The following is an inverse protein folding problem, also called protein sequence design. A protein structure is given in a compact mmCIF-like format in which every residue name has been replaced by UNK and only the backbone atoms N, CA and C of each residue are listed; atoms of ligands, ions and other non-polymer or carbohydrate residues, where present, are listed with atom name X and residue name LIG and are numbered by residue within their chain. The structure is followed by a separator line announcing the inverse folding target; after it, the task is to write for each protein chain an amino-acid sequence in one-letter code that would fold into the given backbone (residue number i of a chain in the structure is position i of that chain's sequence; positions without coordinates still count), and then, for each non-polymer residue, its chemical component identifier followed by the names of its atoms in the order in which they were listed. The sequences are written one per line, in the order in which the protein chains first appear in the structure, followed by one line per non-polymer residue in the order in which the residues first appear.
data_IF_595097954663
#
_entry.id   IF_595097954663
#
_cell.length_a   1.000
_cell.length_b   1.000
_cell.length_c   1.000
_cell.angle_alpha   90.00
_cell.angle_beta   90.00
_cell.angle_gamma   90.00
#
_symmetry.space_group_name_H-M   'P 1'
#
loop_
_entity.id
_entity.type
_entity.pdbx_description
1 polymer ?
#
# COMPACT_ATOMS: atom_id res chain seq x y z
N UNK A 1 -31.93 8.50 5.72
CA UNK A 1 -30.51 8.22 5.48
C UNK A 1 -30.61 8.15 7.49
N UNK A 2 -29.73 6.86 7.57
CA UNK A 2 -29.52 6.36 8.67
C UNK A 2 -28.37 7.45 9.13
N UNK A 3 -28.09 8.38 10.41
CA UNK A 3 -27.27 9.28 10.54
C UNK A 3 -25.99 8.44 11.17
N UNK A 4 -24.78 8.48 10.88
CA UNK A 4 -23.40 8.06 11.51
C UNK A 4 -23.41 7.99 13.02
N UNK A 5 -23.03 7.06 13.09
CA UNK A 5 -22.88 6.58 15.03
C UNK A 5 -21.01 6.79 14.71
N UNK A 6 -20.65 7.36 16.04
CA UNK A 6 -19.02 6.79 16.63
C UNK A 6 -19.20 5.57 16.69
N UNK A 7 -17.91 4.72 15.83
CA UNK A 7 -17.73 3.77 15.97
C UNK A 7 -17.50 2.86 17.81
N UNK A 8 -17.06 3.79 18.29
CA UNK A 8 -16.82 3.09 19.81
C UNK A 8 -18.13 2.67 20.89
N UNK A 9 -19.88 3.35 19.90
CA UNK A 9 -21.07 3.31 20.30
C UNK A 9 -21.84 2.15 19.78
N UNK A 10 -21.00 1.64 18.40
CA UNK A 10 -22.16 0.71 17.94
C UNK A 10 -21.13 -0.86 18.27
N UNK A 11 -21.99 -1.94 18.27
CA UNK A 11 -21.45 -3.05 18.41
C UNK A 11 -20.71 -3.67 17.07
N UNK A 12 -19.07 -3.64 17.48
CA UNK A 12 -18.64 -3.87 16.25
C UNK A 12 -17.22 -5.57 16.56
N UNK A 13 -17.60 -6.58 15.48
CA UNK A 13 -17.08 -7.59 15.64
C UNK A 13 -15.39 -7.33 16.20
N UNK A 14 -14.69 -8.32 16.71
CA UNK A 14 -13.20 -8.00 17.20
C UNK A 14 -12.25 -7.64 16.00
N UNK A 15 -12.32 -8.01 14.52
CA UNK A 15 -11.98 -7.30 13.96
C UNK A 15 -12.03 -5.83 13.64
N UNK A 16 -12.90 -5.51 13.26
CA UNK A 16 -13.43 -4.00 12.78
C UNK A 16 -13.33 -2.93 14.61
N UNK A 17 -13.52 -3.50 15.36
CA UNK A 17 -13.31 -2.81 16.97
C UNK A 17 -11.53 -2.58 16.87
N UNK A 18 -10.64 -3.66 16.64
CA UNK A 18 -8.93 -3.34 16.57
C UNK A 18 -8.98 -2.38 15.43
N UNK A 19 -9.39 -2.68 14.05
CA UNK A 19 -9.42 -1.27 13.23
C UNK A 19 -9.67 0.06 13.49
N UNK A 20 -10.78 0.42 14.14
CA UNK A 20 -11.11 1.49 14.54
C UNK A 20 -10.52 1.84 15.78
N UNK A 21 -9.79 1.39 16.48
CA UNK A 21 -8.85 1.57 17.57
C UNK A 21 -7.72 2.12 16.90
N UNK A 22 -6.81 1.72 16.00
CA UNK A 22 -5.95 1.42 15.04
C UNK A 22 -5.66 3.05 14.62
N UNK A 23 -7.05 3.06 13.63
CA UNK A 23 -6.56 4.44 12.92
C UNK A 23 -6.96 5.56 13.69
N UNK A 24 -6.59 5.64 14.86
CA UNK A 24 -6.76 6.78 16.04
C UNK A 24 -5.53 7.11 16.24
N UNK A 25 -4.22 6.01 16.19
CA UNK A 25 -3.26 6.63 16.22
C UNK A 25 -2.62 7.41 15.07
N UNK A 26 -2.21 8.37 15.23
CA UNK A 26 -1.37 9.11 14.29
C UNK A 26 -0.23 8.38 13.72
N UNK A 27 -0.22 8.02 12.94
CA UNK A 27 1.27 7.48 11.63
C UNK A 27 1.38 8.05 10.51
N UNK A 28 1.14 9.31 10.08
CA UNK A 28 1.50 9.67 8.54
C UNK A 28 3.07 9.87 8.47
N UNK A 29 3.23 9.27 7.69
CA UNK A 29 5.12 9.30 7.51
C UNK A 29 5.33 10.96 6.58
N UNK A 30 6.35 11.18 6.64
CA UNK A 30 7.33 11.95 5.95
C UNK A 30 8.00 11.87 4.83
N UNK A 31 7.62 12.28 3.35
CA UNK A 31 8.83 12.22 2.71
C UNK A 31 10.05 13.08 2.61
N UNK A 32 9.85 14.08 2.92
CA UNK A 32 10.49 14.75 3.38
C UNK A 32 11.84 14.68 4.44
N UNK A 33 11.44 13.45 4.96
CA UNK A 33 12.42 13.45 6.20
C UNK A 33 13.35 12.10 5.35
N UNK A 34 14.63 11.83 6.40
CA UNK A 34 15.37 11.42 6.06
C UNK A 34 16.04 10.23 7.09
N UNK A 35 15.23 10.42 7.96
CA UNK A 35 15.30 9.32 9.44
C UNK A 35 14.55 7.89 8.81
N UNK A 36 14.37 6.50 9.48
CA UNK A 36 14.00 5.46 9.29
C UNK A 36 13.89 5.06 10.87
N UNK A 37 12.24 5.27 11.03
CA UNK A 37 10.79 5.74 10.32
C UNK A 37 11.32 7.19 10.11
N UNK A 38 10.59 8.04 8.65
CA UNK A 38 10.37 8.98 8.65
C UNK A 38 9.79 9.50 9.77
N UNK A 39 9.06 8.88 10.45
CA UNK A 39 8.06 9.93 11.80
C UNK A 39 7.78 8.86 13.33
N UNK A 40 8.65 9.42 14.12
CA UNK A 40 8.58 8.37 15.01
C UNK A 40 7.32 7.97 15.84
N UNK A 41 6.02 8.94 15.29
CA UNK A 41 4.89 8.34 15.89
C UNK A 41 4.32 7.21 15.22
N UNK A 42 5.14 6.54 14.09
CA UNK A 42 5.05 5.20 13.63
C UNK A 42 4.66 4.12 14.51
N UNK A 43 5.91 4.47 15.67
CA UNK A 43 6.40 3.75 16.52
C UNK A 43 5.70 3.46 17.44
N UNK A 44 4.49 3.95 17.56
CA UNK A 44 3.48 4.54 18.50
C UNK A 44 2.14 2.77 18.34
N UNK A 45 2.06 3.02 17.26
CA UNK A 45 1.28 1.53 16.67
C UNK A 45 1.96 0.30 16.99
N UNK A 46 3.60 0.17 16.58
CA UNK A 46 4.46 -0.35 16.24
C UNK A 46 4.24 -1.11 18.24
N UNK A 47 4.37 -0.04 18.98
CA UNK A 47 4.49 -0.40 20.40
C UNK A 47 3.46 -1.14 20.45
N UNK A 48 2.20 -0.70 20.31
CA UNK A 48 0.79 -1.16 20.77
C UNK A 48 0.93 -2.98 19.88
N UNK A 49 1.28 -2.96 18.91
CA UNK A 49 1.11 -4.29 18.29
C UNK A 49 1.96 -5.31 19.05
N UNK A 50 3.33 -5.08 19.58
CA UNK A 50 3.85 -5.63 20.35
C UNK A 50 3.26 -6.30 21.57
N UNK A 51 2.75 -5.02 22.11
CA UNK A 51 2.41 -5.52 23.55
C UNK A 51 1.00 -6.68 23.25
N UNK A 52 0.31 -6.44 22.39
CA UNK A 52 -0.85 -7.08 22.37
C UNK A 52 -0.43 -8.08 22.02
N UNK A 53 0.73 -9.08 20.62
CA UNK A 53 1.18 -9.85 20.59
C UNK A 53 1.60 -10.47 22.03
N UNK A 54 2.34 -9.75 22.64
CA UNK A 54 2.82 -10.50 23.62
C UNK A 54 2.18 -11.15 25.18
N UNK A 55 0.91 -10.38 24.83
CA UNK A 55 -0.08 -10.36 25.85
C UNK A 55 -0.86 -11.70 25.25
N UNK A 56 -0.35 -12.11 24.07
CA UNK A 56 -1.18 -12.92 23.04
C UNK A 56 -0.01 -14.52 23.62
N UNK A 57 0.98 -14.45 24.38
CA UNK A 57 2.34 -15.27 24.28
C UNK A 57 3.40 -15.52 23.19
N UNK A 58 3.10 -14.41 22.08
CA UNK A 58 3.30 -14.59 20.76
C UNK A 58 5.05 -13.69 21.13
N UNK A 59 6.00 -14.16 20.43
CA UNK A 59 7.60 -13.69 20.75
C UNK A 59 6.87 -12.52 19.56
N UNK A 60 7.15 -10.99 19.81
CA UNK A 60 7.44 -9.85 19.13
C UNK A 60 8.16 -9.13 19.23
N UNK A 61 9.00 -8.11 18.56
CA UNK A 61 9.46 -7.17 18.99
C UNK A 61 9.50 -6.17 17.90
N UNK A 62 9.54 -4.66 18.43
CA UNK A 62 9.71 -3.07 17.51
C UNK A 62 11.59 -2.75 17.38
N UNK A 63 11.85 -2.93 16.25
CA UNK A 63 13.08 -2.85 15.76
C UNK A 63 13.37 -1.06 16.18
N UNK A 64 14.83 -0.48 16.00
CA UNK A 64 14.77 1.07 15.85
C UNK A 64 14.19 1.44 15.09
N UNK A 65 14.23 0.88 13.40
CA UNK A 65 13.66 1.45 12.63
C UNK A 65 12.31 1.58 12.09
N UNK A 66 11.38 0.89 13.35
CA UNK A 66 9.81 1.15 13.58
C UNK A 66 9.95 -0.15 12.87
N UNK A 67 10.07 -1.12 12.28
CA UNK A 67 9.50 -2.66 12.12
C UNK A 67 9.12 -3.54 12.90
N UNK A 68 7.99 -3.95 13.01
CA UNK A 68 7.92 -5.03 14.02
C UNK A 68 7.55 -6.18 13.30
N UNK A 69 8.83 -7.49 13.84
CA UNK A 69 8.85 -8.48 13.95
C UNK A 69 7.92 -9.16 15.02
N UNK A 70 7.24 -10.24 13.85
CA UNK A 70 6.55 -11.31 15.52
C UNK A 70 6.73 -12.86 14.51
N UNK A 71 6.48 -13.61 15.78
CA UNK A 71 6.94 -15.00 15.34
C UNK A 71 5.48 -15.83 16.38
N UNK A 72 4.83 -16.76 15.01
CA UNK A 72 3.59 -17.66 16.39
C UNK A 72 4.28 -19.12 15.36
N UNK A 73 4.96 -19.74 16.76
CA UNK A 73 5.30 -20.58 16.00
C UNK A 73 4.46 -22.30 15.34
N UNK A 74 4.29 -22.99 14.73
CA UNK A 74 3.78 -24.11 14.27
C UNK A 74 3.05 -24.55 15.35
N UNK A 75 1.48 -25.40 15.42
CA UNK A 75 0.83 -25.54 16.28
C UNK A 75 1.08 -26.99 16.68
N UNK A 76 1.33 -27.84 15.87
CA UNK A 76 2.10 -29.65 15.52
C UNK A 76 3.21 -28.90 14.43
N UNK A 77 3.90 -30.19 14.69
CA UNK A 77 4.68 -30.77 13.46
C UNK A 77 4.09 -30.20 12.11
N UNK A 78 5.08 -29.66 11.33
CA UNK A 78 5.06 -29.36 9.54
C UNK A 78 6.15 -29.43 9.14
N UNK A 79 5.88 -29.98 7.81
CA UNK A 79 6.80 -29.41 6.70
C UNK A 79 6.44 -28.01 6.01
N UNK A 80 5.62 -27.49 6.18
CA UNK A 80 4.96 -26.43 5.36
C UNK A 80 6.26 -25.55 5.85
N UNK A 81 6.89 -24.78 4.65
CA UNK A 81 7.81 -23.17 4.78
C UNK A 81 7.27 -22.26 6.21
N UNK A 82 8.21 -21.56 6.84
CA UNK A 82 7.45 -20.22 7.21
C UNK A 82 6.88 -19.25 6.45
N UNK A 83 5.43 -18.76 6.48
CA UNK A 83 4.68 -17.99 6.12
C UNK A 83 4.80 -17.18 6.46
N UNK A 84 4.52 -15.72 6.07
CA UNK A 84 4.89 -14.04 5.98
C UNK A 84 3.36 -13.25 6.22
N UNK A 85 3.02 -13.04 7.02
CA UNK A 85 2.02 -11.91 6.75
C UNK A 85 1.95 -10.69 7.18
N UNK A 86 2.43 -9.57 6.05
CA UNK A 86 2.73 -8.62 6.01
C UNK A 86 1.67 -7.06 5.84
N UNK A 87 1.37 -6.04 6.73
CA UNK A 87 1.22 -4.93 6.38
C UNK A 87 1.77 -3.42 7.06
N UNK A 88 1.46 -2.82 6.47
CA UNK A 88 2.57 -1.60 6.66
C UNK A 88 1.61 -0.75 8.00
N UNK A 89 2.45 0.54 8.48
CA UNK A 89 1.84 0.91 9.79
C UNK A 89 1.56 2.50 9.49
N UNK A 90 2.23 3.02 8.48
CA UNK A 90 2.08 4.63 7.95
C UNK A 90 0.74 4.40 7.81
N UNK A 91 0.37 5.82 7.37
CA UNK A 91 -0.80 6.24 6.73
C UNK A 91 -0.07 7.36 5.25
N UNK A 92 -0.66 7.42 4.58
CA UNK A 92 -0.15 8.65 3.00
C UNK A 92 -0.27 10.15 3.63
N UNK A 93 0.70 10.78 3.77
CA UNK A 93 0.69 12.05 3.93
C UNK A 93 -0.27 12.65 3.11
N UNK A 94 -0.66 12.23 1.74
CA UNK A 94 -1.94 13.07 1.02
C UNK A 94 -3.03 13.78 1.35
N UNK A 95 -3.23 12.92 2.71
CA UNK A 95 -4.23 13.91 3.22
C UNK A 95 -4.47 13.68 4.92
N UNK A 96 -4.84 14.46 5.81
CA UNK A 96 -4.46 14.30 7.50
C UNK A 96 -5.17 13.44 7.72
N UNK A 97 -4.17 12.58 8.28
CA UNK A 97 -4.00 11.18 9.40
C UNK A 97 -4.26 11.57 10.93
N UNK A 98 -4.05 12.40 11.38
CA UNK A 98 -4.25 13.02 12.80
C UNK A 98 -5.53 12.82 13.43
N UNK A 99 -5.74 12.51 14.45
CA UNK A 99 -6.98 12.84 15.22
C UNK A 99 -8.56 12.28 14.38
N UNK A 100 -8.60 10.82 13.60
CA UNK A 100 -9.10 10.00 12.91
C UNK A 100 -10.08 9.84 14.36
N UNK A 101 -11.39 9.91 13.41
CA UNK A 101 -12.89 9.85 14.01
C UNK A 101 -13.46 9.04 13.47
N UNK A 102 -13.20 7.53 13.53
CA UNK A 102 -14.01 6.43 12.85
C UNK A 102 -15.25 6.87 13.31
N UNK A 103 -16.51 6.16 12.32
CA UNK A 103 -17.78 6.03 12.06
C UNK A 103 -18.57 5.10 11.63
N UNK A 104 -19.31 4.85 12.05
CA UNK A 104 -20.15 3.98 11.22
C UNK A 104 -21.27 3.81 10.88
N UNK A 105 -21.76 3.81 9.61
CA UNK A 105 -23.04 3.63 9.11
C UNK A 105 -24.08 2.43 8.78
N UNK A 106 -24.45 2.30 10.04
CA UNK A 106 -25.41 0.79 9.70
C UNK A 106 -26.20 0.54 8.58
N UNK A 107 -25.54 -0.74 8.16
CA UNK A 107 -26.86 -0.80 7.40
C UNK A 107 -27.21 0.05 5.75
N UNK A 108 -25.74 0.51 5.01
CA UNK A 108 -25.81 1.47 3.89
C UNK A 108 -26.87 1.12 2.79
N UNK A 109 -27.87 1.96 2.83
CA UNK A 109 -28.68 2.04 2.01
C UNK A 109 -28.50 2.19 0.37
N UNK A 110 -27.24 2.69 0.14
CA UNK A 110 -26.77 2.98 -0.69
C UNK A 110 -27.09 4.71 -1.06
N UNK A 111 -26.36 5.40 -2.17
CA UNK A 111 -26.94 7.11 -2.15
C UNK A 111 -25.52 7.74 -1.23
N UNK A 112 -26.30 9.20 -1.13
CA UNK A 112 -24.47 9.82 -0.37
C UNK A 112 -24.54 9.46 1.32
N UNK A 113 -22.95 9.71 1.19
CA UNK A 113 -22.84 8.93 2.55
C UNK A 113 -22.38 10.37 3.23
N UNK A 114 -22.95 10.45 4.60
CA UNK A 114 -22.72 12.02 5.58
C UNK A 114 -21.16 11.87 5.94
N UNK A 115 -20.53 13.04 5.52
CA UNK A 115 -18.89 13.47 6.58
C UNK A 115 -19.42 14.54 7.41
N UNK A 116 -19.94 14.46 8.39
CA UNK A 116 -20.17 15.35 9.51
C UNK A 116 -19.24 16.58 9.27
N UNK A 117 -18.08 16.44 9.19
CA UNK A 117 -16.85 17.42 9.48
C UNK A 117 -16.96 17.84 7.91
N UNK A 118 -16.97 17.05 6.94
CA UNK A 118 -16.85 17.71 5.48
C UNK A 118 -18.24 17.60 4.78
N UNK A 119 -19.40 18.42 5.03
CA UNK A 119 -20.26 18.05 4.19
C UNK A 119 -20.86 18.14 3.03
N UNK A 120 -19.58 19.01 2.39
CA UNK A 120 -19.52 19.20 0.84
C UNK A 120 -18.62 18.06 0.13
N UNK A 121 -17.98 17.44 0.94
CA UNK A 121 -17.60 16.16 -0.12
C UNK A 121 -18.36 15.52 -0.31
N UNK A 122 -18.28 14.85 -1.55
CA UNK A 122 -19.46 14.20 -2.13
C UNK A 122 -18.75 12.70 -1.68
N UNK A 123 -19.25 11.90 -1.01
CA UNK A 123 -18.79 10.47 -0.90
C UNK A 123 -20.17 9.53 -1.82
N UNK A 124 -20.55 9.55 -2.64
CA UNK A 124 -21.83 8.62 -3.80
C UNK A 124 -21.49 7.55 -4.29
N UNK A 125 -21.87 6.54 -4.48
CA UNK A 125 -21.56 5.89 -6.00
C UNK A 125 -21.35 6.48 -7.25
N UNK A 126 -21.63 7.94 -7.56
CA UNK A 126 -20.83 8.68 -8.66
C UNK A 126 -19.98 8.92 -8.32
N UNK A 127 -19.51 9.27 -7.54
CA UNK A 127 -17.89 9.65 -6.94
C UNK A 127 -17.31 8.69 -6.54
N UNK A 128 -17.74 7.00 -5.98
CA UNK A 128 -16.64 5.84 -5.74
C UNK A 128 -17.71 4.92 -5.96
N UNK A 129 -17.74 4.63 -7.04
CA UNK A 129 -18.30 3.26 -7.75
C UNK A 129 -18.73 2.19 -6.91
N UNK A 130 -17.53 1.47 -6.23
CA UNK A 130 -17.59 0.59 -5.24
C UNK A 130 -18.31 0.66 -4.37
N UNK A 131 -19.28 1.53 -3.75
CA UNK A 131 -20.20 1.78 -2.58
C UNK A 131 -21.18 1.21 -3.33
N UNK A 132 -21.75 0.78 -4.35
CA UNK A 132 -22.74 0.41 -4.94
C UNK A 132 -22.95 -1.09 -5.03
N UNK A 133 -22.07 -1.83 -4.59
CA UNK A 133 -21.57 -3.27 -4.33
C UNK A 133 -21.98 -3.54 -2.33
N UNK A 134 -21.42 -2.56 -1.87
CA UNK A 134 -21.93 -2.36 -0.62
C UNK A 134 -23.23 -2.39 -0.04
N UNK A 135 -23.85 -2.09 -0.74
CA UNK A 135 -25.72 -1.91 0.07
C UNK A 135 -25.76 -2.71 0.77
N UNK A 136 -26.20 -2.62 2.04
CA UNK A 136 -26.39 -3.51 3.23
C UNK A 136 -25.57 -2.93 3.89
N UNK A 137 -24.62 -3.19 4.20
CA UNK A 137 -23.56 -3.46 5.08
C UNK A 137 -22.95 -2.21 5.85
N UNK A 138 -22.71 -2.80 6.91
CA UNK A 138 -22.16 -1.55 8.19
C UNK A 138 -20.76 -0.56 7.29
N UNK A 139 -20.94 0.55 6.73
CA UNK A 139 -19.70 1.12 6.15
C UNK A 139 -19.25 1.96 7.30
N UNK A 140 -17.75 1.85 7.22
CA UNK A 140 -16.92 2.43 7.91
C UNK A 140 -16.32 3.92 7.55
N UNK A 141 -16.00 4.74 7.76
CA UNK A 141 -15.56 6.08 7.35
C UNK A 141 -14.67 7.16 8.55
N UNK A 142 -14.04 7.69 8.11
CA UNK A 142 -14.05 9.11 8.88
C UNK A 142 -15.00 9.91 9.25
N UNK A 143 -14.71 11.28 9.94
CA UNK A 143 -15.62 12.25 10.33
C UNK A 143 -15.87 13.27 8.75
N UNK A 144 -14.69 13.01 7.77
CA UNK A 144 -14.42 13.86 6.52
C UNK A 144 -13.43 14.69 6.97
N UNK A 145 -12.52 15.03 8.16
CA UNK A 145 -11.90 16.05 8.08
C UNK A 145 -10.19 14.83 8.20
N UNK A 146 -10.52 14.12 8.65
CA UNK A 146 -8.87 13.34 7.74
C UNK A 146 -9.07 11.79 7.05
N UNK A 147 -8.31 11.55 6.50
CA UNK A 147 -8.30 9.80 5.79
C UNK A 147 -8.88 9.42 7.04
N UNK A 148 -9.05 7.56 6.54
CA UNK A 148 -10.01 7.20 7.65
C UNK A 148 -8.76 5.86 8.02
N UNK A 149 -7.48 6.12 7.38
CA UNK A 149 -6.62 4.68 7.44
C UNK A 149 -6.78 3.78 7.34
N UNK A 150 -7.47 3.30 6.35
CA UNK A 150 -8.08 1.84 5.91
C UNK A 150 -7.05 0.75 5.53
N UNK A 151 -5.85 1.70 4.64
CA UNK A 151 -4.44 1.74 4.18
C UNK A 151 -3.36 2.46 4.94
N UNK A 152 -3.03 1.45 6.03
CA UNK A 152 -3.18 0.01 5.51
C UNK A 152 -3.20 -0.78 6.88
N UNK A 153 -4.22 0.21 7.51
CA UNK A 153 -4.49 -0.28 9.33
C UNK A 153 -5.44 -1.38 9.46
N UNK A 154 -6.35 -1.48 7.76
CA UNK A 154 -7.37 -2.54 8.01
C UNK A 154 -6.55 -3.93 7.42
N UNK A 155 -5.33 -4.00 7.13
CA UNK A 155 -4.39 -5.35 6.98
C UNK A 155 -3.72 -5.24 8.31
N UNK A 156 -3.44 -4.81 9.08
CA UNK A 156 -2.75 -4.85 10.54
C UNK A 156 -4.31 -5.41 11.44
N UNK A 157 -5.06 -4.78 11.31
CA UNK A 157 -6.39 -5.04 12.25
C UNK A 157 -6.46 -6.73 11.73
N UNK A 158 -6.37 -6.99 10.65
CA UNK A 158 -6.82 -8.43 9.84
C UNK A 158 -5.84 -9.30 10.49
N UNK A 159 -4.42 -8.97 10.32
CA UNK A 159 -3.50 -9.96 10.71
C UNK A 159 -3.48 -10.09 12.73
N UNK A 160 -3.71 -9.08 13.18
CA UNK A 160 -3.65 -9.21 14.86
C UNK A 160 -5.05 -9.54 15.55
N UNK A 161 -6.05 -9.76 14.93
CA UNK A 161 -7.49 -10.35 14.52
C UNK A 161 -7.64 -12.21 14.37
N UNK A 162 -6.62 -12.67 13.21
CA UNK A 162 -6.28 -13.80 13.00
C UNK A 162 -5.45 -14.06 13.88
N UNK A 163 -4.81 -13.78 14.80
CA UNK A 163 -3.16 -14.53 15.57
C UNK A 163 -4.23 -14.49 16.93
N UNK A 164 -5.06 -13.51 17.19
CA UNK A 164 -5.89 -13.71 18.28
C UNK A 164 -6.90 -14.98 18.57
N UNK A 165 -7.35 -14.60 17.02
CA UNK A 165 -8.63 -16.24 16.83
C UNK A 165 -7.76 -17.26 16.87
N UNK A 166 -6.36 -17.70 16.25
CA UNK A 166 -5.38 -18.92 16.33
C UNK A 166 -5.19 -19.21 17.74
N UNK A 167 -4.23 -18.41 18.39
CA UNK A 167 -4.29 -18.63 19.48
C UNK A 167 -4.97 -19.16 20.49
N UNK A 168 -6.20 -18.62 20.40
CA UNK A 168 -7.46 -18.95 21.19
C UNK A 168 -7.81 -20.34 21.12
N UNK A 169 -8.06 -20.47 19.45
CA UNK A 169 -8.63 -21.84 18.85
C UNK A 169 -7.74 -23.31 19.23
N UNK A 170 -5.94 -23.14 18.85
CA UNK A 170 -5.21 -23.70 19.66
C UNK A 170 -5.07 -24.12 20.99
N UNK A 171 -5.41 -22.92 22.00
CA UNK A 171 -5.31 -23.34 23.46
C UNK A 171 -6.98 -24.26 23.85
N UNK A 172 -8.00 -23.56 23.15
CA UNK A 172 -9.15 -24.52 23.03
C UNK A 172 -9.11 -25.99 22.66
N UNK A 173 -8.60 -25.96 21.86
CA UNK A 173 -8.56 -27.72 21.43
C UNK A 173 -7.36 -28.01 21.77
N UNK A 174 -6.08 -27.23 22.68
CA UNK A 174 -5.43 -28.39 24.17
C UNK A 174 -6.52 -28.69 24.83
N UNK A 175 -7.50 -27.81 25.45
CA UNK A 175 -8.39 -27.83 26.91
C UNK A 175 -9.03 -29.33 26.78
N UNK A 176 -9.49 -29.43 25.74
CA UNK A 176 -10.80 -30.99 24.41
C UNK A 176 -9.66 -31.86 24.30
N UNK A 177 -8.44 -31.61 25.07
CA UNK A 177 -7.65 -33.34 24.75
C UNK A 177 -7.43 -33.10 23.29
N UNK A 178 -7.82 -32.46 21.86
CA UNK A 178 -7.82 -32.29 20.74
C UNK A 178 -6.58 -31.84 20.33
N UNK A 179 -6.14 -32.09 18.82
CA UNK A 179 -4.78 -31.65 18.31
C UNK A 179 -5.46 -30.54 17.84
N UNK A 180 -4.48 -29.34 17.70
CA UNK A 180 -4.82 -28.13 17.16
C UNK A 180 -5.20 -28.28 15.73
N UNK A 181 -5.53 -27.57 14.82
CA UNK A 181 -5.69 -27.45 13.48
C UNK A 181 -3.86 -27.27 12.84
N UNK A 182 -3.35 -28.00 12.02
CA UNK A 182 -2.38 -27.88 11.58
C UNK A 182 -1.98 -26.64 10.33
N UNK A 183 -1.17 -25.73 10.58
CA UNK A 183 -0.60 -24.74 10.10
C UNK A 183 0.93 -24.35 9.93
N UNK A 184 1.39 -23.58 9.10
CA UNK A 184 2.96 -23.29 8.81
C UNK A 184 3.06 -22.17 10.35
N UNK A 185 4.69 -22.32 10.83
CA UNK A 185 5.14 -21.12 11.45
C UNK A 185 4.61 -20.04 10.75
N UNK A 186 4.24 -18.74 11.25
CA UNK A 186 3.69 -17.63 10.93
C UNK A 186 4.58 -16.53 11.26
N UNK A 187 4.98 -15.50 10.01
CA UNK A 187 6.10 -14.81 10.34
C UNK A 187 5.57 -13.54 10.10
N UNK A 188 5.23 -12.66 11.40
CA UNK A 188 4.60 -11.03 11.17
C UNK A 188 5.61 -10.26 10.71
N UNK A 189 5.28 -9.57 10.24
CA UNK A 189 5.92 -8.33 9.41
C UNK A 189 5.01 -7.45 9.51
N UNK A 190 5.64 -5.96 10.37
CA UNK A 190 4.76 -4.90 10.10
C UNK A 190 5.38 -3.33 9.63
N UNK A 191 5.65 -3.20 8.57
CA UNK A 191 6.52 -2.14 8.58
C UNK A 191 6.30 -0.67 8.24
N UNK A 192 7.08 0.45 8.07
CA UNK A 192 7.08 1.76 8.13
C UNK A 192 7.34 2.14 7.26
N UNK A 193 6.86 3.17 7.04
CA UNK A 193 7.05 4.33 5.32
C UNK A 193 6.59 3.59 4.21
N UNK A 194 5.79 2.81 4.30
CA UNK A 194 5.40 1.87 2.34
C UNK A 194 5.11 3.12 1.58
N UNK A 195 4.57 4.00 2.14
CA UNK A 195 3.71 5.25 1.53
C UNK A 195 4.38 6.02 0.63
N UNK A 196 5.41 6.00 1.23
CA UNK A 196 6.36 6.84 0.69
C UNK A 196 7.83 6.04 0.36
N UNK A 197 7.53 4.97 -0.52
CA UNK A 197 8.23 3.70 -1.18
C UNK A 197 9.26 3.39 -0.34
N UNK A 198 9.19 3.16 1.14
CA UNK A 198 10.94 2.74 1.67
C UNK A 198 10.30 1.68 2.68
N UNK A 199 9.14 1.06 3.10
CA UNK A 199 8.52 0.58 3.57
C UNK A 199 9.50 -1.20 4.09
N UNK A 200 10.21 -1.43 3.09
CA UNK A 200 10.84 -2.40 3.03
C UNK A 200 12.65 -2.23 3.05
N UNK A 201 13.16 -0.88 3.06
CA UNK A 201 14.66 -0.27 2.96
C UNK A 201 15.51 -0.71 4.36
N UNK A 202 15.10 -0.83 5.56
CA UNK A 202 14.81 -1.49 6.95
C UNK A 202 14.81 -2.76 7.06
N UNK A 203 13.84 -3.67 6.42
CA UNK A 203 13.69 -4.89 6.59
C UNK A 203 15.18 -6.12 7.02
N UNK A 204 15.25 -6.47 8.08
CA UNK A 204 16.19 -8.00 7.88
C UNK A 204 15.66 -8.87 7.47
N UNK A 205 15.79 -9.29 6.50
CA UNK A 205 15.16 -10.36 5.82
C UNK A 205 15.54 -11.91 6.99
N UNK A 206 16.44 -12.00 7.08
CA UNK A 206 16.90 -13.28 8.29
C UNK A 206 15.86 -13.13 9.45
N UNK A 207 15.89 -12.16 9.85
CA UNK A 207 14.93 -12.31 11.17
C UNK A 207 13.63 -12.16 11.13
N UNK A 208 13.18 -11.69 9.52
CA UNK A 208 11.46 -11.99 8.79
C UNK A 208 11.91 -13.62 8.93
N UNK A 209 12.46 -14.22 8.43
CA UNK A 209 12.68 -15.44 8.37
C UNK A 209 11.52 -16.11 7.21
N UNK A 210 10.75 -15.31 6.58
CA UNK A 210 9.67 -15.69 5.72
C UNK A 210 10.09 -16.31 4.20
N UNK A 211 9.52 -17.81 3.77
CA UNK A 211 10.26 -18.12 2.46
C UNK A 211 8.65 -17.20 1.72
N UNK A 212 7.47 -17.49 1.90
CA UNK A 212 7.21 -16.62 0.92
C UNK A 212 5.93 -16.10 2.38
N UNK A 213 5.50 -14.80 1.51
CA UNK A 213 4.25 -13.57 2.17
C UNK A 213 3.48 -13.28 1.50
N UNK A 214 2.28 -13.10 2.51
CA UNK A 214 1.60 -12.18 1.71
C UNK A 214 1.45 -11.21 2.08
N UNK A 215 1.22 -9.67 1.89
CA UNK A 215 0.91 -8.78 2.26
C UNK A 215 -0.55 -8.26 2.00
N UNK A 216 -1.42 -7.72 3.65
CA UNK A 216 -2.65 -7.91 3.24
C UNK A 216 -3.22 -6.06 3.00
N UNK A 217 -3.11 -5.85 2.02
CA UNK A 217 -2.73 -4.90 1.50
C UNK A 217 -3.36 -4.15 0.42
N UNK A 218 -4.41 -4.75 -0.20
CA UNK A 218 -5.50 -5.29 -1.83
C UNK A 218 -6.45 -4.35 -1.37
N UNK A 219 -7.24 -3.29 -2.48
CA UNK A 219 -8.34 -3.03 -1.81
C UNK A 219 -9.44 -3.68 -2.12
N UNK A 220 -9.75 -4.01 -3.83
CA UNK A 220 -11.17 -4.83 -3.76
C UNK A 220 -10.94 -5.87 -3.44
N UNK A 221 -12.21 -6.32 -2.46
CA UNK A 221 -12.43 -7.69 -1.75
C UNK A 221 -12.46 -8.27 -3.33
N UNK A 222 -12.71 -9.79 -2.41
CA UNK A 222 -11.77 -10.95 -3.59
C UNK A 222 -11.02 -10.85 -5.14
N UNK A 223 -10.31 -10.16 -4.60
CA UNK A 223 -9.02 -10.26 -5.39
C UNK A 223 -7.49 -10.47 -4.89
N UNK A 224 -7.08 -10.87 -6.00
CA UNK A 224 -5.41 -11.53 -5.32
C UNK A 224 -4.71 -10.36 -6.63
N UNK A 225 -3.47 -9.76 -5.30
CA UNK A 225 -2.81 -9.17 -6.67
C UNK A 225 -1.53 -9.76 -7.09
N UNK A 226 -1.08 -10.23 -7.74
CA UNK A 226 0.21 -10.82 -8.62
C UNK A 226 1.07 -9.97 -9.65
N UNK A 227 0.55 -8.78 -9.58
CA UNK A 227 1.24 -8.24 -10.51
C UNK A 227 1.25 -6.67 -10.08
N UNK A 228 1.80 -6.12 -10.37
CA UNK A 228 2.49 -4.45 -10.11
C UNK A 228 3.05 -3.73 -11.41
N UNK A 229 3.16 -2.11 -11.35
CA UNK A 229 3.66 -1.63 -12.71
C UNK A 229 5.22 -1.88 -12.39
N UNK A 230 6.35 -1.94 -12.84
CA UNK A 230 7.57 -1.29 -12.55
C UNK A 230 8.06 -0.39 -12.94
N UNK A 231 8.63 0.53 -11.83
CA UNK A 231 8.87 1.61 -12.19
C UNK A 231 10.10 2.55 -11.71
N UNK A 232 9.95 3.71 -12.36
CA UNK A 232 11.76 4.41 -12.17
C UNK A 232 10.89 5.56 -12.10
N UNK A 233 11.66 6.49 -11.44
CA UNK A 233 11.83 8.40 -11.50
C UNK A 233 12.23 8.74 -12.30
N UNK A 234 12.37 9.53 -13.55
CA UNK A 234 13.12 10.93 -13.73
C UNK A 234 13.39 12.09 -13.23
N UNK A 235 14.82 12.45 -13.07
CA UNK A 235 14.97 13.46 -12.32
C UNK A 235 15.86 14.80 -13.92
N UNK A 236 15.19 15.61 -14.10
CA UNK A 236 15.70 16.72 -14.89
C UNK A 236 16.09 17.67 -14.13
N UNK A 237 17.33 17.98 -14.63
CA UNK A 237 18.02 19.47 -14.54
C UNK A 237 18.44 20.02 -15.38
N UNK A 238 17.67 21.11 -15.65
CA UNK A 238 18.43 22.84 -16.00
C UNK A 238 19.17 23.81 -15.66
N UNK A 239 20.89 23.86 -16.12
CA UNK A 239 20.97 25.04 -15.54
C UNK A 239 21.01 25.91 -16.79
N UNK A 240 20.32 26.72 -16.95
CA UNK A 240 20.52 28.55 -17.73
C UNK A 240 21.52 29.29 -17.14
N UNK A 241 21.40 30.78 -18.05
CA UNK A 241 21.96 31.78 -17.45
C UNK A 241 21.02 32.75 -17.07
N UNK A 242 21.66 33.24 -15.89
CA UNK A 242 20.53 34.68 -15.20
C UNK A 242 20.65 35.75 -15.41
N UNK A 243 20.00 37.02 -15.96
CA UNK A 243 20.21 38.00 -16.30
C UNK A 243 19.66 39.08 -15.78
N UNK A 244 19.33 40.51 -15.31
CA UNK A 244 18.52 41.41 -15.24
C UNK A 244 17.74 41.39 -16.34
N UNK A 245 16.59 41.63 -16.24
CA UNK A 245 15.07 41.31 -17.48
C UNK A 245 15.60 42.29 -18.55
N UNK A 246 15.71 43.61 -17.88
CA UNK A 246 15.49 44.84 -18.85
C UNK A 246 16.99 44.11 -20.16
N UNK A 247 17.81 43.59 -19.52
CA UNK A 247 19.05 43.38 -20.59
C UNK A 247 19.51 41.93 -21.24
N UNK A 248 18.48 41.20 -21.05
CA UNK A 248 18.10 39.85 -21.49
C UNK A 248 18.32 39.16 -22.86
N UNK A 249 18.01 40.55 -23.51
CA UNK A 249 18.06 39.98 -25.18
C UNK A 249 19.38 39.25 -25.22
N UNK A 250 19.25 38.37 -25.91
CA UNK A 250 20.45 37.27 -26.49
C UNK A 250 21.90 36.95 -25.43
N UNK A 251 21.25 37.25 -24.14
CA UNK A 251 21.64 36.86 -23.09
C UNK A 251 21.50 35.61 -22.00
N UNK A 252 20.34 35.95 -22.14
CA UNK A 252 19.59 34.71 -20.94
C UNK A 252 19.35 33.61 -21.34
N UNK A 253 19.48 32.68 -20.88
CA UNK A 253 18.47 31.44 -21.13
C UNK A 253 17.80 30.95 -19.59
N UNK A 254 16.22 31.18 -20.02
CA UNK A 254 15.78 30.60 -19.32
C UNK A 254 15.90 29.18 -18.71
N UNK A 255 15.81 28.81 -17.39
CA UNK A 255 15.87 27.10 -17.39
C UNK A 255 14.54 26.66 -17.18
N UNK A 256 14.01 27.35 -16.47
CA UNK A 256 12.01 27.57 -15.97
C UNK A 256 11.76 27.36 -17.50
N UNK A 257 11.95 28.03 -18.65
CA UNK A 257 11.25 27.76 -20.02
C UNK A 257 11.53 26.77 -20.34
N UNK A 258 12.67 26.03 -20.50
CA UNK A 258 13.53 25.03 -20.45
C UNK A 258 12.46 23.84 -20.57
N UNK A 259 12.46 23.75 -18.66
CA UNK A 259 11.72 22.81 -18.09
C UNK A 259 9.97 22.17 -18.52
N UNK A 260 9.66 23.51 -18.54
CA UNK A 260 8.17 23.62 -18.96
C UNK A 260 8.10 23.43 -20.29
N UNK A 261 9.11 23.70 -21.61
CA UNK A 261 8.88 23.05 -22.59
C UNK A 261 9.03 21.48 -23.05
N UNK A 262 10.02 20.91 -21.96
CA UNK A 262 10.43 19.31 -21.56
C UNK A 262 8.67 18.49 -21.16
N UNK A 263 8.36 19.01 -20.13
CA UNK A 263 6.62 18.67 -19.63
C UNK A 263 5.60 18.36 -20.48
N UNK A 264 5.71 20.00 -21.36
CA UNK A 264 4.65 19.99 -22.82
C UNK A 264 5.12 18.98 -23.54
N UNK A 265 6.46 18.19 -23.56
CA UNK A 265 6.47 17.53 -24.85
C UNK A 265 6.39 16.31 -24.13
N UNK A 266 5.90 16.10 -23.06
CA UNK A 266 6.19 14.42 -22.57
C UNK A 266 4.54 14.10 -23.24
N UNK A 267 4.05 12.73 -23.94
CA UNK A 267 3.15 12.91 -24.42
C UNK A 267 1.78 12.37 -23.79
N UNK A 268 0.38 13.77 -23.95
CA UNK A 268 -0.10 13.62 -23.08
C UNK A 268 -1.42 12.46 -22.86
N UNK A 269 -1.42 11.68 -23.88
CA UNK A 269 -2.07 10.27 -24.00
C UNK A 269 -1.37 8.94 -23.32
N UNK A 270 0.24 9.35 -22.72
CA UNK A 270 0.31 8.86 -22.01
C UNK A 270 0.65 9.15 -20.15
N UNK A 271 -0.06 10.17 -20.14
CA UNK A 271 -0.40 10.63 -18.56
C UNK A 271 -1.04 9.80 -17.74
N UNK A 272 -1.25 9.70 -16.27
CA UNK A 272 -1.77 9.23 -15.10
C UNK A 272 -3.78 9.34 -15.38
N UNK A 273 -4.25 10.46 -16.44
CA UNK A 273 -5.20 10.81 -15.96
C UNK A 273 -5.97 10.61 -17.53
N UNK A 274 -5.10 10.00 -18.47
CA UNK A 274 -5.54 9.90 -19.66
C UNK A 274 -5.46 8.05 -19.60
N UNK A 275 -4.90 7.46 -19.23
CA UNK A 275 -4.54 6.06 -19.02
C UNK A 275 -5.47 5.43 -18.09
N UNK A 276 -5.55 3.89 -18.33
CA UNK A 276 -6.09 2.76 -17.71
C UNK A 276 -5.84 1.44 -17.78
N UNK A 277 -6.39 0.32 -16.83
CA UNK A 277 -6.02 -0.85 -17.10
C UNK A 277 -4.48 -1.12 -17.25
N UNK A 278 -3.55 -1.47 -18.00
CA UNK A 278 -2.54 -2.22 -18.37
C UNK A 278 -1.78 -1.08 -18.88
N UNK A 279 -2.02 0.66 -19.41
CA UNK A 279 -1.27 1.24 -19.93
C UNK A 279 -0.43 1.75 -18.74
N UNK A 280 0.71 1.79 -19.57
CA UNK A 280 1.75 2.38 -18.52
C UNK A 280 1.39 3.87 -18.88
N UNK A 281 2.09 4.94 -18.23
CA UNK A 281 2.13 6.62 -18.12
C UNK A 281 3.73 6.77 -17.82
N UNK A 282 3.37 8.20 -18.07
CA UNK A 282 4.67 9.02 -17.51
C UNK A 282 3.77 10.44 -16.55
N UNK A 283 4.14 10.65 -15.30
CA UNK A 283 3.40 11.19 -14.63
C UNK A 283 4.60 12.59 -14.40
N UNK A 284 4.86 14.19 -14.77
CA UNK A 284 5.32 14.83 -14.21
C UNK A 284 4.75 15.61 -13.00
N UNK A 285 5.44 15.11 -11.49
CA UNK A 285 4.42 15.48 -10.45
C UNK A 285 4.98 17.11 -9.88
N UNK A 286 6.83 17.06 -10.10
CA UNK A 286 7.11 18.04 -9.69
C UNK A 286 7.98 18.90 -10.30
N UNK A 287 7.97 19.84 -10.65
CA UNK A 287 8.45 21.31 -11.41
C UNK A 287 8.76 22.68 -10.17
N UNK A 288 10.37 22.40 -10.14
CA UNK A 288 10.62 24.14 -9.29
C UNK A 288 12.01 24.81 -9.80
N UNK A 289 11.96 25.91 -9.94
CA UNK A 289 13.10 26.64 -10.21
C UNK A 289 12.91 27.99 -10.37
N UNK A 290 13.91 28.47 -11.13
CA UNK A 290 13.72 29.77 -11.73
C UNK A 290 14.33 30.16 -13.06
N UNK A 291 15.36 31.46 -13.49
CA UNK A 291 15.50 31.39 -14.73
C UNK A 291 17.29 30.62 -14.98
N UNK A 292 17.71 30.55 -13.81
CA UNK A 292 19.15 30.00 -13.40
C UNK A 292 18.99 28.61 -13.59
N UNK A 293 18.20 28.03 -12.75
CA UNK A 293 17.84 26.50 -12.35
C UNK A 293 16.37 26.26 -12.24
N UNK A 294 16.31 24.70 -13.07
CA UNK A 294 14.91 24.05 -13.26
C UNK A 294 15.17 22.70 -12.66
N UNK A 295 14.05 21.98 -11.92
CA UNK A 295 14.28 20.85 -11.88
C UNK A 295 12.90 20.05 -12.33
N UNK A 296 12.79 19.28 -12.95
CA UNK A 296 11.65 18.16 -13.20
C UNK A 296 11.92 16.99 -12.41
N UNK A 297 10.57 16.58 -11.95
CA UNK A 297 10.47 15.31 -11.71
C UNK A 297 9.72 14.21 -12.17
N UNK A 298 10.28 13.10 -12.89
CA UNK A 298 9.13 12.65 -13.88
C UNK A 298 8.44 10.84 -13.44
N UNK A 299 7.36 10.32 -12.60
CA UNK A 299 7.28 9.12 -12.53
C UNK A 299 6.90 8.73 -14.13
N UNK A 300 7.96 7.37 -13.86
CA UNK A 300 7.17 6.22 -14.86
C UNK A 300 7.33 5.40 -14.58
N UNK A 301 6.19 4.39 -15.19
CA UNK A 301 5.46 2.89 -14.57
C UNK A 301 5.21 2.56 -15.81
N UNK A 302 5.37 0.87 -16.02
CA UNK A 302 4.92 0.22 -17.08
C UNK A 302 4.73 -1.52 -16.02
N UNK A 303 3.84 -1.87 -16.61
CA UNK A 303 4.20 -3.50 -16.33
C UNK A 303 4.61 -4.58 -16.91
N UNK A 304 5.15 -3.99 -18.38
CA UNK A 304 5.97 -4.51 -19.34
C UNK A 304 7.10 -4.30 -19.10
N UNK A 305 8.88 -4.68 -19.06
CA UNK A 305 10.14 -4.17 -18.59
C UNK A 305 10.35 -3.60 -20.00
N UNK A 306 10.24 -3.84 -21.16
CA UNK A 306 10.22 -3.29 -22.46
C UNK A 306 9.62 -1.71 -22.90
N UNK A 307 8.77 -1.70 -21.75
CA UNK A 307 7.44 -0.28 -22.01
C UNK A 307 8.24 0.65 -21.26
N UNK A 308 8.58 -0.02 -19.47
CA UNK A 308 9.49 0.93 -19.01
C UNK A 308 10.77 1.09 -19.17
N UNK A 309 11.30 0.52 -20.17
CA UNK A 309 12.96 0.98 -21.07
C UNK A 309 12.31 2.14 -21.76
N UNK A 310 11.35 1.61 -22.93
CA UNK A 310 10.96 2.82 -23.92
C UNK A 310 10.56 4.10 -23.30
N UNK A 311 9.90 3.99 -22.13
CA UNK A 311 9.81 5.50 -20.83
C UNK A 311 10.61 5.95 -21.07
N UNK A 312 11.45 5.81 -20.39
CA UNK A 312 13.17 5.89 -19.70
C UNK A 312 13.70 6.43 -21.01
N UNK A 313 13.80 5.89 -22.07
CA UNK A 313 14.80 6.05 -23.70
C UNK A 313 14.27 7.99 -23.93
N UNK A 314 12.67 7.89 -24.14
CA UNK A 314 12.13 9.18 -24.42
C UNK A 314 12.38 9.97 -23.65
N UNK A 315 12.56 10.33 -22.42
CA UNK A 315 13.02 11.32 -21.63
C UNK A 315 14.34 11.48 -22.09
N UNK A 316 15.16 10.71 -22.17
CA UNK A 316 16.77 11.11 -22.27
C UNK A 316 16.92 11.92 -23.56
N UNK A 317 15.69 10.97 -24.58
CA UNK A 317 15.39 11.70 -26.01
C UNK A 317 15.22 13.16 -26.24
N UNK A 318 14.14 13.42 -25.68
CA UNK A 318 13.25 14.56 -25.20
C UNK A 318 14.01 16.04 -24.43
N UNK A 319 15.27 15.39 -23.14
CA UNK A 319 16.14 15.75 -22.65
C UNK A 319 17.45 16.45 -24.00
N UNK A 320 18.04 15.19 -24.61
CA UNK A 320 18.86 15.72 -25.67
C UNK A 320 18.60 16.85 -26.52
N UNK A 321 17.22 16.38 -27.52
CA UNK A 321 16.58 17.58 -28.44
C UNK A 321 16.29 18.79 -27.51
N UNK A 322 16.17 19.08 -26.35
CA UNK A 322 15.89 20.29 -25.64
C UNK A 322 17.07 20.83 -25.94
N UNK A 323 18.40 20.24 -25.18
CA UNK A 323 19.51 20.51 -25.18
C UNK A 323 20.14 20.94 -26.74
N UNK A 324 19.64 20.50 -27.52
CA UNK A 324 20.31 20.98 -28.71
C UNK A 324 19.60 21.90 -29.53
N UNK A 325 18.90 22.20 -29.37
CA UNK A 325 17.88 23.34 -29.03
C UNK A 325 18.32 24.59 -28.16
N UNK A 326 18.76 24.20 -27.36
CA UNK A 326 19.13 25.33 -26.48
C UNK A 326 20.85 25.32 -25.91
N UNK A 327 21.66 25.31 -27.07
CA UNK A 327 22.94 25.43 -26.64
C UNK A 327 23.68 25.83 -25.41
N UNK A 328 22.95 27.09 -25.05
CA UNK A 328 23.65 28.18 -23.94
C UNK A 328 22.99 26.98 -22.37
N UNK A 329 22.27 26.25 -22.53
CA UNK A 329 21.86 25.62 -21.15
C UNK A 329 22.44 24.49 -20.87
N UNK A 330 22.71 23.49 -19.83
CA UNK A 330 23.40 22.65 -19.40
C UNK A 330 21.70 21.61 -19.14
N UNK A 331 21.53 20.32 -20.03
CA UNK A 331 20.40 19.85 -19.32
C UNK A 331 21.12 18.58 -18.78
N UNK A 332 21.17 17.66 -17.68
CA UNK A 332 21.00 16.58 -17.11
C UNK A 332 19.90 16.05 -16.68
N UNK A 333 19.29 14.39 -17.14
CA UNK A 333 18.71 13.55 -16.85
C UNK A 333 19.70 12.54 -15.64
N UNK A 334 19.05 12.05 -14.93
CA UNK A 334 19.43 11.26 -13.88
C UNK A 334 17.74 10.13 -13.74
N UNK A 335 18.31 8.80 -13.90
CA UNK A 335 17.02 8.08 -13.29
C UNK A 335 17.63 6.85 -12.80
N UNK A 336 16.41 6.45 -11.74
CA UNK A 336 16.85 5.91 -10.50
C UNK A 336 15.44 5.04 -11.03
N UNK A 337 15.73 3.23 -10.38
CA UNK A 337 14.75 2.36 -10.87
C UNK A 337 14.31 2.41 -9.18
N UNK A 338 12.67 2.14 -8.62
CA UNK A 338 12.32 1.99 -7.66
C UNK A 338 11.95 0.46 -7.20
N UNK A 339 11.16 -0.56 -8.10
CA UNK A 339 10.80 -1.80 -8.28
C UNK A 339 10.39 -2.17 -9.71
N UNK A 340 10.01 -3.14 -9.89
CA UNK A 340 10.13 -4.65 -10.73
C UNK A 340 8.85 -4.37 -10.40
N UNK A 341 7.71 -5.25 -11.10
CA UNK A 341 7.11 -6.15 -11.20
C UNK A 341 6.88 -7.43 -10.76
N UNK A 342 6.37 -7.97 -9.69
CA UNK A 342 6.50 -9.20 -8.84
C UNK A 342 6.02 -10.19 -9.22
N UNK A 343 5.18 -10.02 -10.69
CA UNK A 343 4.64 -11.59 -11.10
C UNK A 343 5.89 -12.49 -11.62
N UNK A 344 6.48 -12.03 -12.26
CA UNK A 344 7.66 -13.24 -13.02
C UNK A 344 8.50 -13.48 -11.90
N UNK A 345 8.96 -12.74 -10.16
CA UNK A 345 9.78 -13.19 -9.50
C UNK A 345 9.16 -13.92 -8.52
N UNK A 346 7.15 -13.57 -8.34
CA UNK A 346 6.54 -14.66 -8.00
C UNK A 346 6.71 -16.13 -8.51
N UNK A 347 6.49 -16.32 -10.18
CA UNK A 347 6.53 -17.38 -10.36
C UNK A 347 7.26 -18.24 -11.15
N UNK A 348 8.62 -17.25 -10.89
CA UNK A 348 10.16 -17.93 -10.83
C UNK A 348 10.67 -18.60 -9.48
N UNK A 349 10.40 -18.01 -8.19
CA UNK A 349 10.12 -18.12 -6.65
C UNK A 349 9.62 -19.36 -6.23
N UNK A 350 8.59 -19.13 -6.39
CA UNK A 350 7.49 -19.57 -5.54
C UNK A 350 6.30 -19.98 -5.95
N UNK A 351 5.61 -20.75 -7.13
CA UNK A 351 4.34 -20.20 -7.59
C UNK A 351 3.16 -20.63 -6.95
N UNK A 352 3.42 -21.82 -5.94
CA UNK A 352 2.76 -22.74 -4.63
C UNK A 352 1.72 -21.18 -3.95
N UNK A 353 2.58 -19.80 -4.00
CA UNK A 353 2.09 -18.39 -3.26
C UNK A 353 0.79 -17.89 -4.13
N UNK A 354 0.47 -18.57 -5.08
CA UNK A 354 -0.65 -18.24 -6.17
C UNK A 354 -1.75 -19.08 -5.79
N UNK A 355 -1.27 -20.38 -5.97
CA UNK A 355 -2.51 -21.67 -6.27
C UNK A 355 -2.83 -22.13 -4.74
N UNK A 356 -1.73 -22.33 -3.64
CA UNK A 356 -2.25 -22.22 -2.38
C UNK A 356 -3.37 -20.95 -1.99
N UNK A 357 -3.80 -19.64 -2.39
CA UNK A 357 -4.33 -18.37 -2.60
C UNK A 357 -5.48 -18.95 -3.03
N UNK A 358 -5.76 -19.56 -4.23
CA UNK A 358 -6.67 -19.90 -4.91
C UNK A 358 -7.07 -21.14 -4.05
N UNK A 359 -6.59 -21.81 -3.21
CA UNK A 359 -6.99 -23.24 -2.75
C UNK A 359 -7.95 -22.21 -1.18
N UNK A 360 -7.75 -21.79 -0.95
CA UNK A 360 -7.84 -20.98 0.48
C UNK A 360 -9.14 -20.67 -0.19
N UNK A 361 -9.07 -19.47 -1.42
CA UNK A 361 -10.31 -19.22 -1.71
C UNK A 361 -11.61 -19.90 -1.59
N UNK A 362 -11.32 -21.22 -2.37
CA UNK A 362 -12.05 -22.57 -2.48
C UNK A 362 -12.67 -22.59 -1.56
N UNK A 363 -11.64 -23.06 -0.36
CA UNK A 363 -12.37 -23.20 0.97
C UNK A 363 -12.93 -22.43 1.32
N UNK A 364 -13.04 -21.28 1.54
CA UNK A 364 -13.78 -20.09 2.12
C UNK A 364 -14.76 -19.81 1.22
N UNK A 365 -15.04 -20.36 -0.06
CA UNK A 365 -16.22 -20.04 -0.69
C UNK A 365 -16.32 -18.49 -1.41
N UNK A 366 -14.85 -18.06 -1.82
CA UNK A 366 -14.42 -17.11 -2.34
C UNK A 366 -14.18 -17.17 -3.38
N UNK A 367 -14.67 -16.39 -4.82
CA UNK A 367 -14.26 -16.04 -6.31
C UNK A 367 -13.40 -15.42 -6.68
N UNK A 368 -12.05 -15.83 -6.04
CA UNK A 368 -10.78 -14.85 -6.24
C UNK A 368 -10.64 -14.66 -7.56
N UNK A 369 -10.41 -13.20 -7.78
CA UNK A 369 -9.82 -13.14 -9.55
C UNK A 369 -8.94 -12.41 -9.11
N UNK A 370 -7.61 -12.29 -10.17
CA UNK A 370 -6.30 -11.76 -10.20
C UNK A 370 -6.67 -9.88 -10.10
N UNK A 371 -6.14 -9.24 -10.18
CA UNK A 371 -6.42 -7.88 -10.57
C UNK A 371 -4.83 -7.29 -10.53
N UNK A 372 -4.27 -6.69 -11.04
CA UNK A 372 -2.88 -6.07 -11.77
C UNK A 372 -3.13 -4.30 -10.41
N UNK A 373 -2.14 -4.13 -9.80
CA UNK A 373 -2.11 -2.79 -9.07
C UNK A 373 -1.04 -1.93 -10.00
N UNK A 374 -1.95 -0.61 -10.16
CA UNK A 374 -1.08 0.44 -10.64
C UNK A 374 -0.40 1.39 -9.95
N UNK A 375 0.28 0.47 -8.88
CA UNK A 375 1.67 0.86 -8.07
C UNK A 375 2.62 0.33 -7.60
N UNK A 376 3.08 0.67 -6.88
CA UNK A 376 4.25 -0.69 -5.65
C UNK A 376 3.25 -0.98 -4.62
N UNK A 377 3.75 -1.73 -3.84
CA UNK A 377 3.68 -2.08 -2.93
C UNK A 377 4.77 -3.29 -2.32
N UNK A 378 4.78 -3.25 -0.53
CA UNK A 378 5.86 -4.01 -0.09
C UNK A 378 5.95 -5.65 -0.72
N UNK A 379 4.56 -5.69 -1.13
CA UNK A 379 5.06 -7.63 -1.75
C UNK A 379 5.49 -7.11 -3.32
N UNK A 380 5.85 -6.06 -3.63
CA UNK A 380 6.45 -6.35 -4.61
C UNK A 380 8.34 -5.98 -5.03
N UNK A 381 8.43 -5.51 -3.71
CA UNK A 381 9.99 -4.96 -3.23
C UNK A 381 10.41 -6.35 -2.51
N UNK A 382 9.75 -7.03 -1.22
CA UNK A 382 9.81 -7.92 -0.96
C UNK A 382 10.04 -9.60 -1.83
N UNK A 383 9.09 -9.39 -2.89
CA UNK A 383 9.34 -10.28 -3.86
C UNK A 383 10.94 -10.11 -4.64
N UNK A 384 11.20 -8.92 -5.18
CA UNK A 384 12.56 -9.03 -5.56
C UNK A 384 13.59 -9.11 -4.59
N UNK A 385 13.45 -9.14 -3.57
CA UNK A 385 14.47 -9.45 -2.41
C UNK A 385 14.50 -10.74 -1.75
N UNK A 386 13.40 -11.80 -2.94
CA UNK A 386 13.64 -13.05 -3.27
C UNK A 386 12.73 -13.69 -2.30
N UNK A 387 11.93 -12.87 -1.91
CA UNK A 387 10.12 -13.48 -0.54
C UNK A 387 9.16 -13.28 -1.90
N UNK A 388 8.60 -14.62 -2.45
CA UNK A 388 7.54 -13.56 -3.31
C UNK A 388 6.61 -13.44 -2.60
N UNK A 389 5.35 -12.61 -2.55
CA UNK A 389 5.23 -11.51 -1.89
C UNK A 389 3.48 -11.28 -2.60
N UNK A 390 2.55 -12.15 -3.03
CA UNK A 390 1.35 -11.63 -3.66
C UNK A 390 0.23 -10.27 -2.54
N UNK A 391 -0.62 -10.01 -3.35
CA UNK A 391 -1.25 -9.04 -1.77
C UNK A 391 -2.59 -9.53 -2.35
N UNK A 392 -3.30 -9.46 -0.70
CA UNK A 392 -4.97 -9.92 -0.43
C UNK A 392 -5.48 -8.51 -0.17
N UNK A 393 -6.67 -8.51 -0.51
CA UNK A 393 -7.60 -7.35 -0.18
C UNK A 393 -7.68 -7.14 1.12
N UNK A 394 -8.14 -5.98 1.64
CA UNK A 394 -8.96 -5.48 2.84
C UNK A 394 -10.16 -4.66 2.52
N UNK A 395 -10.29 -4.26 1.25
CA UNK A 395 -11.95 -4.12 0.67
C UNK A 395 -11.98 -2.62 1.44
N UNK A 396 -10.64 -1.59 1.30
CA UNK A 396 -11.20 -0.34 1.67
C UNK A 396 -10.67 -0.05 0.36
N UNK A 397 -11.44 1.61 -0.27
CA UNK A 397 -11.32 2.35 -1.18
C UNK A 397 -11.35 3.93 -0.84
N UNK A 398 -10.82 4.43 -1.94
CA UNK A 398 -10.76 5.95 -1.90
C UNK A 398 -9.31 6.29 -1.20
N UNK A 399 -8.51 5.60 -1.05
CA UNK A 399 -7.22 5.59 -0.55
C UNK A 399 -6.66 6.86 -0.95
N UNK A 400 -5.81 7.45 0.61
CA UNK A 400 -5.19 8.91 0.39
C UNK A 400 -6.01 10.00 0.13
N UNK A 401 -7.39 9.62 0.74
CA UNK A 401 -8.37 10.92 0.94
C UNK A 401 -9.24 10.84 1.96
N UNK A 402 -10.22 12.02 1.91
CA UNK A 402 -10.75 12.28 3.22
C UNK A 402 -12.03 11.56 2.80
N UNK A 403 -12.26 10.94 1.60
CA UNK A 403 -13.72 9.98 1.03
C UNK A 403 -13.39 8.21 1.42
N UNK A 404 -12.04 8.28 1.88
CA UNK A 404 -11.26 7.08 2.57
C UNK A 404 -12.61 6.27 3.09
N UNK A 405 -13.21 4.68 2.86
CA UNK A 405 -13.58 4.12 3.34
C UNK A 405 -13.86 2.52 3.29
N UNK A 406 -14.34 1.30 4.22
CA UNK A 406 -14.23 0.36 4.22
C UNK A 406 -15.81 -0.59 5.01
N UNK A 407 -16.11 -1.26 4.95
CA UNK A 407 -17.01 -1.84 5.78
C UNK A 407 -16.78 -3.02 6.78
N UNK A 408 -17.99 -3.24 7.98
CA UNK A 408 -17.29 -4.07 8.64
C UNK A 408 -17.15 -5.57 8.35
N UNK A 409 -17.95 -5.59 7.30
CA UNK A 409 -17.99 -7.26 6.01
C UNK A 409 -17.35 -7.11 5.42
N UNK A 410 -16.09 -6.63 4.80
CA UNK A 410 -15.21 -6.49 4.36
C UNK A 410 -14.20 -7.08 4.84
N UNK A 411 -13.91 -6.44 6.19
CA UNK A 411 -13.21 -6.65 7.25
C UNK A 411 -13.02 -8.56 7.37
N UNK A 412 -14.78 -8.36 7.83
CA UNK A 412 -14.57 -10.14 8.18
C UNK A 412 -14.19 -11.24 7.48
N UNK A 413 -14.36 -10.38 5.57
CA UNK A 413 -14.07 -11.21 4.44
C UNK A 413 -12.98 -11.47 4.39
N UNK A 414 -12.14 -10.52 4.54
CA UNK A 414 -10.51 -9.93 4.71
C UNK A 414 -10.05 -11.21 5.44
N UNK A 415 -10.70 -11.10 7.03
CA UNK A 415 -9.86 -12.44 7.58
C UNK A 415 -10.48 -13.69 7.49
N UNK A 416 -11.39 -13.95 6.91
CA UNK A 416 -12.00 -15.64 6.87
C UNK A 416 -10.96 -16.09 5.96
N UNK A 417 -10.86 -15.42 4.79
CA UNK A 417 -9.91 -15.48 4.06
C UNK A 417 -8.66 -15.54 4.23
N UNK A 418 -7.82 -14.66 4.83
CA UNK A 418 -6.80 -14.86 5.52
C UNK A 418 -6.37 -16.03 6.39
N UNK A 419 -7.53 -16.49 7.43
CA UNK A 419 -7.32 -18.24 8.34
C UNK A 419 -7.67 -18.69 7.48
N UNK A 420 -8.12 -18.94 6.29
CA UNK A 420 -8.66 -20.11 5.31
C UNK A 420 -6.89 -20.23 4.24
N UNK A 421 -6.24 -19.05 4.19
CA UNK A 421 -5.18 -18.80 3.57
C UNK A 421 -3.93 -19.85 4.48
N UNK A 422 -3.88 -19.44 5.28
CA UNK A 422 -2.96 -19.93 6.40
C UNK A 422 -3.34 -21.45 7.18
N UNK A 423 -4.32 -21.65 6.66
CA UNK A 423 -4.96 -23.39 7.23
C UNK A 423 -4.23 -24.33 5.34
N UNK A 424 -4.57 -23.45 4.38
CA UNK A 424 -4.22 -23.79 3.28
C UNK A 424 -2.99 -24.29 3.07
N UNK A 425 -1.86 -23.60 3.86
CA UNK A 425 -0.50 -23.89 3.57
C UNK A 425 -0.12 -24.70 4.41
N UNK A 426 -0.70 -25.24 5.48
CA UNK A 426 -0.54 -26.45 6.54
C UNK A 426 -1.17 -27.58 6.02
N UNK A 427 -1.79 -27.28 4.97
CA UNK A 427 -2.40 -28.78 4.01
C UNK A 427 -1.74 -29.14 2.97
N UNK A 428 -0.92 -28.29 2.41
CA UNK A 428 -0.09 -28.10 1.17
C UNK A 428 1.15 -29.00 0.88
N UNK A 429 1.29 -30.04 0.21
CA UNK A 429 2.38 -31.23 0.06
C UNK A 429 3.10 -30.96 -1.26
N UNK A 430 4.55 -30.39 -0.22
CA UNK A 430 5.66 -30.26 -0.91
C UNK A 430 6.56 -30.89 -1.38
#
# INVERSE_FOLDING_TARGET
MTEPVPADTFPLPPVAARFCRYVRIDTTSDPDSDTTPSTERQKDLGRLLVDELTALGVAAELADTGVVYGVLPAPVPTDAPPVGLVAHLDTSPDAPGANVRPLVHPGYAGGRVALPAAPDLDLSPASSPALATVTGHDLLTSDGSTLLGSDDKAGVAVIMALVDHLVRAEEDARRRGEAPTARPELRLLFTPDEEIGRGTDAVDLARFGATVAYTIDGSTVDTLNVETFSAAEARLTVTGVGVHPGYAKGVMVNALRIATAFVQALPADEAPETTSGRQGYLHPHTLRGDAERAEVRVLLRDFEADGLARRKALVRDLADRLQSEHPGATLGVAITDSYTNMRDGIAATNPAAVSVAYDAARAAGIDLREAPIRGGTDGARLTALGIPTPNVFTGGHEFHSRREWNTVQNLERCLSYTRALVHAWGRHSF
#
